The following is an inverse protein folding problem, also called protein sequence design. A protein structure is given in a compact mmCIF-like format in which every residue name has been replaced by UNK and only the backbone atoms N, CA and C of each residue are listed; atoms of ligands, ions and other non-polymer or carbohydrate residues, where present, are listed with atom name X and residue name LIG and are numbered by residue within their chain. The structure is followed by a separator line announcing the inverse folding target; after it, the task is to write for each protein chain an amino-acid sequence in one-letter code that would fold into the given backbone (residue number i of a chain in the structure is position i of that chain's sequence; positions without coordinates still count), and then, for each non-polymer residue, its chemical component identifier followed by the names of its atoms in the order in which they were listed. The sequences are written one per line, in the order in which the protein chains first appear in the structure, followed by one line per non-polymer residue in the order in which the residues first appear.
data_IF_418892440169
#
_entry.id   IF_418892440169
#
_cell.length_a   1.000
_cell.length_b   1.000
_cell.length_c   1.000
_cell.angle_alpha   90.00
_cell.angle_beta   90.00
_cell.angle_gamma   90.00
#
_symmetry.space_group_name_H-M   'P 1'
#
loop_
_entity.id
_entity.type
_entity.pdbx_description
1 polymer ?
#
# COMPACT_ATOMS: atom_id res chain seq x y z
N UNK A 1 -30.60 -56.58 -63.93
CA UNK A 1 -30.90 -56.79 -61.89
C UNK A 1 -29.78 -55.82 -61.38
N UNK A 2 -29.92 -54.37 -61.49
CA UNK A 2 -28.80 -54.25 -60.49
C UNK A 2 -29.14 -54.13 -59.13
N UNK A 3 -28.12 -54.98 -58.54
CA UNK A 3 -27.99 -54.95 -57.32
C UNK A 3 -27.89 -53.63 -56.01
N UNK A 4 -28.39 -53.43 -55.78
CA UNK A 4 -28.05 -51.89 -54.81
C UNK A 4 -27.06 -52.38 -54.21
N UNK A 5 -25.95 -51.44 -53.99
CA UNK A 5 -24.62 -51.55 -52.71
C UNK A 5 -25.61 -50.82 -51.57
N UNK A 6 -25.75 -51.31 -50.38
CA UNK A 6 -26.09 -50.88 -49.52
C UNK A 6 -24.79 -50.19 -48.59
N UNK A 7 -24.64 -48.65 -49.16
CA UNK A 7 -24.29 -47.75 -48.72
C UNK A 7 -23.83 -48.33 -46.65
N UNK A 8 -23.11 -49.12 -46.53
CA UNK A 8 -23.41 -49.51 -44.86
C UNK A 8 -22.03 -48.46 -44.60
N UNK A 9 -22.49 -46.97 -43.99
CA UNK A 9 -22.40 -45.73 -43.65
C UNK A 9 -21.13 -46.22 -42.16
N UNK A 10 -19.91 -46.28 -42.52
CA UNK A 10 -19.35 -46.70 -41.14
C UNK A 10 -18.84 -45.14 -40.39
N UNK A 11 -19.96 -45.15 -39.71
CA UNK A 11 -19.61 -44.06 -39.02
C UNK A 11 -18.82 -44.05 -37.80
N UNK A 12 -17.40 -44.20 -38.41
CA UNK A 12 -16.56 -44.49 -37.35
C UNK A 12 -16.57 -42.74 -36.11
N UNK A 13 -16.83 -43.33 -35.40
CA UNK A 13 -17.10 -41.83 -34.13
C UNK A 13 -15.78 -42.30 -33.59
N UNK A 14 -14.95 -40.90 -34.15
CA UNK A 14 -13.94 -40.95 -33.08
C UNK A 14 -13.73 -40.05 -31.65
N UNK A 15 -13.70 -40.82 -30.83
CA UNK A 15 -14.04 -39.94 -29.51
C UNK A 15 -12.71 -39.24 -28.89
N UNK A 16 -12.72 -38.36 -30.32
CA UNK A 16 -12.18 -37.56 -29.66
C UNK A 16 -12.56 -36.51 -28.48
N UNK A 17 -12.95 -36.96 -26.77
CA UNK A 17 -13.24 -36.57 -25.90
C UNK A 17 -12.53 -35.25 -25.23
N UNK A 18 -13.05 -34.22 -26.07
CA UNK A 18 -12.69 -32.79 -25.83
C UNK A 18 -12.82 -33.12 -24.17
N UNK A 19 -12.29 -33.02 -23.39
CA UNK A 19 -11.91 -32.83 -21.89
C UNK A 19 -11.67 -31.03 -21.97
N UNK A 20 -12.73 -31.00 -21.81
CA UNK A 20 -12.28 -29.47 -21.46
C UNK A 20 -11.96 -28.82 -19.69
N UNK A 21 -10.71 -29.22 -19.47
CA UNK A 21 -10.08 -28.59 -18.17
C UNK A 21 -10.50 -27.68 -17.62
N UNK A 22 -12.06 -27.36 -16.72
CA UNK A 22 -12.46 -26.35 -16.53
C UNK A 22 -11.73 -24.99 -15.14
N UNK A 23 -10.41 -24.64 -16.22
CA UNK A 23 -9.30 -24.06 -15.28
C UNK A 23 -10.10 -22.68 -14.58
N UNK A 24 -10.62 -23.07 -12.92
CA UNK A 24 -11.47 -21.69 -12.23
C UNK A 24 -10.33 -20.82 -11.92
N UNK A 25 -10.94 -19.44 -12.16
CA UNK A 25 -9.53 -18.60 -12.07
C UNK A 25 -9.77 -18.26 -10.34
N UNK A 26 -8.22 -18.42 -10.05
CA UNK A 26 -8.00 -18.27 -8.28
C UNK A 26 -8.25 -16.51 -8.68
N UNK A 27 -9.05 -16.07 -7.03
CA UNK A 27 -9.20 -15.11 -7.07
C UNK A 27 -7.74 -14.62 -6.88
N UNK A 28 -7.41 -13.80 -7.40
CA UNK A 28 -6.10 -12.70 -6.88
C UNK A 28 -6.47 -12.25 -5.89
N UNK A 29 -6.64 -12.51 -4.74
CA UNK A 29 -6.64 -12.14 -3.32
C UNK A 29 -5.33 -10.68 -3.02
N UNK A 30 -5.15 -9.68 -4.20
CA UNK A 30 -4.86 -8.40 -3.82
C UNK A 30 -4.82 -7.93 -2.27
N UNK A 31 -3.63 -7.90 -1.49
CA UNK A 31 -3.47 -7.61 0.03
C UNK A 31 -4.50 -6.35 -0.28
N UNK A 32 -5.23 -6.06 0.64
CA UNK A 32 -6.64 -4.78 0.39
C UNK A 32 -6.04 -3.68 0.99
N UNK A 33 -5.13 -2.76 0.11
CA UNK A 33 -3.69 -1.59 0.36
C UNK A 33 -4.20 -0.47 -0.51
N UNK A 34 -3.96 0.36 -0.26
CA UNK A 34 -4.22 1.48 -1.66
C UNK A 34 -2.92 1.91 -1.49
N UNK A 35 -1.78 2.49 -2.28
CA UNK A 35 -0.98 2.56 -2.79
C UNK A 35 -0.55 4.03 -3.11
N UNK A 36 0.29 4.80 -2.03
CA UNK A 36 0.57 6.33 -2.81
C UNK A 36 2.10 6.67 -2.17
N UNK A 37 2.78 6.70 -2.99
CA UNK A 37 4.01 7.52 -3.47
C UNK A 37 5.12 5.75 -3.10
N UNK A 38 4.78 5.25 -3.66
CA UNK A 38 5.49 4.14 -3.43
C UNK A 38 5.74 3.04 -2.16
N UNK A 39 4.51 3.31 -1.20
CA UNK A 39 3.97 2.42 -0.25
C UNK A 39 2.65 2.13 -0.25
N UNK A 40 2.69 1.13 0.67
CA UNK A 40 0.96 0.19 1.12
C UNK A 40 0.62 0.61 2.10
N UNK A 41 -0.87 1.10 2.09
CA UNK A 41 -1.57 1.31 3.12
C UNK A 41 -2.67 0.54 3.53
N UNK A 42 -2.89 0.08 4.86
CA UNK A 42 -4.49 -0.91 4.70
C UNK A 42 -4.99 -0.19 4.69
N UNK A 43 -6.36 -0.28 4.74
CA UNK A 43 -7.60 0.15 4.97
C UNK A 43 -8.00 0.78 6.30
N UNK A 44 -8.17 1.88 6.43
CA UNK A 44 -8.46 2.86 7.37
C UNK A 44 -7.33 3.99 7.24
N UNK A 45 -6.62 3.64 7.17
CA UNK A 45 -4.94 4.42 7.36
C UNK A 45 -5.56 5.33 6.58
N UNK A 46 -4.40 6.44 7.07
CA UNK A 46 -4.54 7.95 6.45
C UNK A 46 -2.97 8.13 5.68
N UNK A 47 -3.23 8.72 4.70
CA UNK A 47 -1.96 9.15 4.11
C UNK A 47 -2.15 10.67 3.09
N UNK A 48 -0.84 11.55 3.30
CA UNK A 48 -0.92 12.90 2.02
C UNK A 48 -0.61 12.37 0.84
N UNK A 49 -1.22 12.67 -0.04
CA UNK A 49 -1.61 12.46 -1.04
C UNK A 49 -1.62 13.61 -2.11
N UNK A 50 -0.18 12.92 -2.86
CA UNK A 50 0.32 14.51 -3.97
C UNK A 50 -0.68 13.86 -5.39
N UNK A 51 -1.22 14.58 -5.87
CA UNK A 51 -2.25 14.18 -7.19
C UNK A 51 -1.73 15.74 -8.16
N UNK A 52 -0.87 15.67 -9.16
CA UNK A 52 -1.18 17.15 -10.10
C UNK A 52 -0.95 18.09 -9.60
N UNK A 53 0.28 18.14 -8.15
CA UNK A 53 1.05 19.31 -7.24
C UNK A 53 -0.02 19.69 -6.45
N UNK A 54 -1.14 19.16 -6.30
CA UNK A 54 -1.47 19.54 -5.34
C UNK A 54 -1.60 18.25 -3.86
N UNK A 55 -1.37 18.55 -2.98
CA UNK A 55 -1.49 17.63 -1.40
C UNK A 55 -2.42 17.66 -0.91
N UNK A 56 -3.07 16.64 -0.63
CA UNK A 56 -4.40 16.79 0.31
C UNK A 56 -4.11 15.47 0.91
N UNK A 57 -4.94 15.09 2.06
CA UNK A 57 -5.13 14.33 2.94
C UNK A 57 -5.97 13.16 2.27
N UNK A 58 -5.84 11.87 2.51
CA UNK A 58 -6.70 11.06 2.12
C UNK A 58 -6.93 9.47 2.86
N UNK A 59 -7.90 9.31 2.94
CA UNK A 59 -8.16 7.39 4.13
C UNK A 59 -8.53 6.74 2.59
N UNK A 60 -7.46 5.72 2.86
CA UNK A 60 -7.55 4.40 2.28
C UNK A 60 -9.43 3.73 3.13
N UNK A 61 -9.85 3.47 1.45
CA UNK A 61 -11.20 2.56 1.87
C UNK A 61 -11.49 1.78 1.24
N UNK A 62 -12.85 1.00 1.17
CA UNK A 62 -13.25 0.00 -0.08
C UNK A 62 -14.43 0.75 -0.75
N UNK A 63 -14.69 1.25 -1.79
CA UNK A 63 -15.33 1.55 -2.49
C UNK A 63 -16.23 1.07 -3.67
N UNK A 64 -17.64 0.38 -3.51
CA UNK A 64 -17.68 -0.84 -4.65
C UNK A 64 -16.37 -1.80 -4.26
N UNK A 65 -15.89 -2.81 -3.26
CA UNK A 65 -15.70 -3.47 -3.15
C UNK A 65 -13.98 -3.71 -3.59
N UNK A 66 -13.47 -2.18 -4.24
CA UNK A 66 -12.14 -2.06 -4.65
C UNK A 66 -11.68 -1.12 -3.61
N UNK A 67 -10.44 -0.89 -3.49
CA UNK A 67 -9.61 -0.02 -2.37
C UNK A 67 -9.35 1.28 -2.99
N UNK A 68 -10.05 2.06 -2.95
CA UNK A 68 -9.88 3.70 -3.00
C UNK A 68 -9.99 4.49 -2.38
N UNK A 69 -8.37 5.76 -2.51
CA UNK A 69 -8.64 7.00 -1.97
C UNK A 69 -9.46 7.80 -1.51
N UNK A 70 -10.11 8.10 -0.51
CA UNK A 70 -11.10 9.19 -0.03
C UNK A 70 -10.65 10.26 0.34
N UNK A 71 -10.94 11.58 -0.16
CA UNK A 71 -10.52 12.60 0.58
C UNK A 71 -10.87 12.70 1.98
N UNK A 72 -10.10 12.94 3.18
CA UNK A 72 -10.68 13.41 3.94
C UNK A 72 -10.44 14.92 4.97
N UNK A 73 -9.46 15.44 3.80
CA UNK A 73 -9.03 16.86 4.07
C UNK A 73 -8.13 17.68 3.38
N UNK A 74 -8.56 19.25 3.08
CA UNK A 74 -7.58 19.74 2.02
C UNK A 74 -6.11 19.60 1.69
N UNK A 75 -5.88 19.49 3.04
CA UNK A 75 -4.30 20.18 3.44
C UNK A 75 -3.37 18.90 4.17
N UNK A 76 -2.71 18.25 4.12
CA UNK A 76 -1.71 17.23 4.77
C UNK A 76 -1.25 18.45 5.67
N UNK A 77 -1.62 17.96 7.58
CA UNK A 77 -0.54 18.58 8.52
C UNK A 77 0.51 18.97 8.63
N UNK A 78 0.74 20.00 8.87
CA UNK A 78 2.37 20.08 8.82
C UNK A 78 2.83 19.36 9.78
N UNK A 79 3.93 18.29 9.45
CA UNK A 79 4.45 17.92 10.33
C UNK A 79 5.06 18.50 11.17
N UNK A 80 4.25 17.91 12.38
CA UNK A 80 4.30 18.44 13.49
C UNK A 80 5.82 18.19 14.42
N UNK A 81 6.17 17.00 13.89
CA UNK A 81 7.62 16.20 14.71
C UNK A 81 9.01 16.00 13.30
N UNK A 82 9.49 16.72 13.19
CA UNK A 82 10.87 16.38 13.52
C UNK A 82 11.21 16.55 14.91
N UNK A 83 11.46 15.68 16.26
CA UNK A 83 12.02 16.37 17.35
C UNK A 83 13.16 16.67 16.84
N UNK A 84 13.18 18.26 16.66
CA UNK A 84 14.73 18.84 17.18
C UNK A 84 15.29 17.75 18.62
N UNK A 85 15.95 17.33 18.47
CA UNK A 85 16.66 16.69 19.67
C UNK A 85 16.71 18.04 20.40
N UNK A 86 15.85 17.97 21.86
CA UNK A 86 16.47 19.19 22.37
C UNK A 86 17.67 19.21 22.78
N UNK A 87 18.97 19.86 22.06
CA UNK A 87 20.05 20.01 22.85
C UNK A 87 19.50 20.53 24.43
N UNK A 88 19.96 19.30 25.27
CA UNK A 88 20.17 19.74 26.54
C UNK A 88 20.99 21.01 26.66
N UNK A 89 20.63 21.95 27.14
CA UNK A 89 20.73 23.13 27.13
C UNK A 89 22.62 22.99 28.13
N UNK A 90 23.68 22.95 27.55
CA UNK A 90 25.08 22.58 27.75
C UNK A 90 24.65 23.06 29.26
N UNK A 91 24.80 22.47 30.90
CA UNK A 91 24.94 23.29 31.72
C UNK A 91 26.11 24.70 31.62
N UNK A 92 25.06 25.81 31.39
CA UNK A 92 25.95 27.31 31.56
C UNK A 92 26.86 27.42 32.93
N UNK A 93 27.89 27.12 33.03
CA UNK A 93 28.89 27.30 34.24
C UNK A 93 28.69 28.38 34.76
N UNK A 94 28.11 27.76 36.18
CA UNK A 94 27.88 29.00 37.05
C UNK A 94 29.32 29.48 37.42
N UNK A 95 29.56 31.29 37.21
CA UNK A 95 30.89 31.75 37.37
C UNK A 95 31.03 31.58 38.80
N UNK A 96 31.48 30.06 39.21
CA UNK A 96 32.06 30.47 40.65
C UNK A 96 32.91 31.31 40.56
N UNK A 97 33.16 32.34 41.60
CA UNK A 97 33.70 33.73 41.89
C UNK A 97 35.04 32.61 42.68
N UNK A 98 36.07 33.32 42.41
CA UNK A 98 37.09 33.09 43.28
C UNK A 98 37.19 34.19 44.24
N UNK A 99 37.46 33.64 45.93
CA UNK A 99 37.31 34.70 46.65
C UNK A 99 38.93 33.87 46.80
N UNK A 100 39.99 35.21 46.77
CA UNK A 100 41.28 35.38 46.97
C UNK A 100 41.46 35.47 48.37
N UNK A 101 42.08 34.55 48.37
CA UNK A 101 42.71 33.77 50.27
C UNK A 101 43.93 35.41 50.45
N UNK A 102 43.83 35.98 51.54
CA UNK A 102 44.69 36.56 51.96
C UNK A 102 45.51 35.73 53.29
N UNK A 103 46.81 35.95 53.18
CA UNK A 103 47.95 35.41 53.72
C UNK A 103 48.09 35.32 55.41
N UNK A 104 47.82 34.21 55.72
CA UNK A 104 48.59 34.85 57.38
C UNK A 104 48.80 33.84 57.84
N UNK A 105 49.98 32.83 58.33
CA UNK A 105 50.83 32.44 59.38
C UNK A 105 52.25 32.19 59.13
#
# INVERSE_FOLDING_TARGET
MAAGVPMTIRFSICPIGLAFVLAAPAAAFADQECLANGKSYQLGQVACLTVADQSHLARCDLVLNNTSWTKVADSCPANTIAPHPHATPISTPAPSMVPTEPSAH
#
